data_IF_503963607142
#
_entry.id   IF_503963607142
#
_cell.length_a   1.000
_cell.length_b   1.000
_cell.length_c   1.000
_cell.angle_alpha   90.00
_cell.angle_beta   90.00
_cell.angle_gamma   90.00
#
_symmetry.space_group_name_H-M   'P 1'
#
loop_
_entity.id
_entity.type
_entity.pdbx_description
1 polymer ?
#
# COMPACT_ATOMS: atom_id res chain seq x y z
N UNK A 1 7.07 -8.11 -9.91
CA UNK A 1 8.67 -6.92 -9.09
C UNK A 1 8.27 -7.13 -7.71
N UNK A 2 8.82 -7.32 -7.09
CA UNK A 2 8.94 -7.35 -5.83
C UNK A 2 8.59 -5.99 -5.36
N UNK A 3 7.57 -5.58 -4.31
CA UNK A 3 7.30 -4.44 -4.12
C UNK A 3 8.38 -4.22 -2.61
N UNK A 4 9.14 -2.88 -2.49
CA UNK A 4 9.52 -2.21 -1.17
C UNK A 4 8.49 -1.71 -0.73
N UNK A 5 8.29 -2.75 0.85
CA UNK A 5 7.48 -1.90 2.00
C UNK A 5 8.40 -0.87 3.06
N UNK A 6 7.99 -0.06 3.69
CA UNK A 6 8.83 0.68 4.27
C UNK A 6 7.53 1.51 5.43
N UNK A 7 7.65 1.57 6.29
CA UNK A 7 6.86 2.42 7.48
C UNK A 7 6.77 4.24 7.11
N UNK A 8 5.35 4.78 7.44
CA UNK A 8 5.16 5.84 6.79
C UNK A 8 4.88 6.30 8.21
N UNK A 9 5.23 6.84 9.37
CA UNK A 9 4.86 7.28 10.69
C UNK A 9 4.47 6.24 11.44
N UNK A 10 3.51 6.37 12.17
CA UNK A 10 2.80 4.89 12.99
C UNK A 10 1.88 4.76 12.60
N UNK A 11 1.38 5.18 11.58
CA UNK A 11 -0.66 4.35 11.00
C UNK A 11 -0.27 4.10 9.61
N UNK A 12 0.99 3.88 8.62
CA UNK A 12 1.08 3.87 7.32
C UNK A 12 2.15 3.18 7.17
N UNK A 13 2.23 2.71 6.12
CA UNK A 13 2.97 1.71 4.59
C UNK A 13 2.91 2.70 3.33
N UNK A 14 4.24 2.71 3.19
CA UNK A 14 4.35 2.88 1.68
C UNK A 14 4.87 1.73 1.17
N UNK A 15 3.84 0.97 0.21
CA UNK A 15 4.59 -0.08 -1.14
C UNK A 15 5.13 0.54 -1.70
N UNK A 16 6.30 0.49 -2.36
CA UNK A 16 7.28 0.99 -3.57
C UNK A 16 7.12 0.40 -4.59
N UNK A 17 6.47 0.36 -5.45
CA UNK A 17 6.78 -0.30 -7.00
C UNK A 17 7.38 0.10 -7.76
N UNK A 18 8.54 0.69 -7.75
CA UNK A 18 9.56 1.38 -8.38
C UNK A 18 9.90 2.42 -8.43
N UNK A 19 11.24 3.03 -9.56
CA UNK A 19 11.86 4.40 -8.82
C UNK A 19 11.99 5.07 -10.18
N UNK A 20 10.94 4.71 -11.51
CA UNK A 20 11.06 5.02 -13.04
C UNK A 20 9.99 5.30 -13.24
N UNK A 21 9.48 6.30 -13.87
CA UNK A 21 7.55 6.83 -14.39
C UNK A 21 8.02 6.17 -15.45
N UNK A 22 6.81 4.23 -14.79
CA UNK A 22 6.25 3.95 -16.15
C UNK A 22 4.56 3.87 -16.33
N UNK A 23 4.03 3.68 -17.11
CA UNK A 23 2.71 3.49 -17.34
C UNK A 23 2.20 1.56 -16.40
N UNK A 24 3.42 1.07 -16.76
CA UNK A 24 2.92 -0.22 -16.22
C UNK A 24 3.01 -0.49 -14.52
N UNK A 25 3.93 0.10 -13.87
CA UNK A 25 3.72 0.22 -12.78
C UNK A 25 2.75 0.92 -11.75
N UNK A 26 2.12 2.35 -13.03
CA UNK A 26 0.83 3.11 -12.63
C UNK A 26 -0.25 2.00 -12.90
N UNK A 27 -0.62 0.96 -13.42
CA UNK A 27 -1.42 -0.08 -13.81
C UNK A 27 -1.36 -0.95 -12.39
N UNK A 28 -0.06 -1.34 -12.43
CA UNK A 28 -0.19 -2.23 -10.87
C UNK A 28 -0.51 -1.80 -9.76
N UNK A 29 -0.08 -0.76 -9.56
CA UNK A 29 -0.31 0.32 -8.22
C UNK A 29 -2.37 -0.16 -7.83
N UNK A 30 -2.64 0.64 -9.46
CA UNK A 30 -4.14 0.50 -9.28
C UNK A 30 -4.83 -0.64 -9.35
N UNK A 31 -4.39 -1.81 -9.60
CA UNK A 31 -4.72 -3.43 -9.78
C UNK A 31 -4.39 -3.86 -8.22
N UNK A 32 -3.71 -3.29 -7.24
CA UNK A 32 -3.38 -3.30 -6.13
C UNK A 32 -4.22 -3.12 -4.94
N UNK A 33 -4.54 -1.99 -5.63
CA UNK A 33 -5.87 -0.66 -4.57
C UNK A 33 -7.30 -1.66 -4.78
N UNK A 34 -7.37 -2.09 -6.17
CA UNK A 34 -9.01 -2.94 -6.20
C UNK A 34 -8.97 -4.34 -5.52
N UNK A 35 -7.98 -5.05 -5.72
CA UNK A 35 -7.63 -5.87 -4.62
C UNK A 35 -7.85 -5.95 -3.24
N UNK A 36 -7.05 -4.62 -2.69
CA UNK A 36 -7.41 -4.52 -1.60
C UNK A 36 -8.78 -4.10 -0.56
N UNK A 37 -9.16 -3.06 -1.91
CA UNK A 37 -10.56 -2.86 -1.32
C UNK A 37 -12.02 -3.87 -1.76
N UNK A 38 -11.35 -4.69 -2.41
CA UNK A 38 -12.06 -6.19 -2.81
C UNK A 38 -12.13 -7.10 -1.44
N UNK A 39 -10.86 -7.12 -0.86
CA UNK A 39 -10.90 -7.77 0.48
C UNK A 39 -11.99 -7.86 1.56
N UNK A 40 -12.19 -5.93 1.63
CA UNK A 40 -12.86 -5.21 2.42
C UNK A 40 -12.49 -5.40 4.02
N UNK A 41 -11.32 -5.50 4.14
CA UNK A 41 -10.38 -5.25 5.49
C UNK A 41 -10.65 -4.15 6.55
N UNK A 42 -11.33 -4.79 7.24
CA UNK A 42 -11.61 -3.70 8.77
C UNK A 42 -10.66 -2.85 9.01
N UNK A 43 -10.23 -1.97 9.17
CA UNK A 43 -9.36 -1.05 9.84
C UNK A 43 -8.28 -0.50 8.33
N UNK A 44 -8.05 -1.07 7.10
CA UNK A 44 -7.90 -0.04 6.15
C UNK A 44 -8.40 0.66 5.92
N UNK A 45 -7.77 1.94 6.37
CA UNK A 45 -8.40 3.59 6.66
C UNK A 45 -8.30 4.79 4.99
N UNK A 46 -7.14 4.36 4.63
CA UNK A 46 -6.89 5.21 3.20
C UNK A 46 -6.03 4.21 2.40
N UNK A 47 -6.03 4.32 1.05
CA UNK A 47 -5.50 4.00 -0.04
C UNK A 47 -4.79 4.94 -0.65
N UNK A 48 -4.04 5.90 -1.07
CA UNK A 48 -3.51 6.80 -1.42
C UNK A 48 -2.41 6.42 -2.52
N UNK A 49 -2.51 6.75 -3.78
CA UNK A 49 -1.56 6.30 -5.06
C UNK A 49 -1.07 7.38 -5.38
N UNK A 50 0.36 7.05 -5.93
CA UNK A 50 1.07 8.16 -5.77
C UNK A 50 1.70 7.83 -7.26
N UNK A 51 3.04 8.12 -8.06
CA UNK A 51 3.28 7.49 -9.46
C UNK A 51 4.05 6.09 -9.24
N UNK A 52 4.67 5.92 -8.42
CA UNK A 52 5.69 4.50 -8.15
C UNK A 52 5.21 4.00 -6.64
N UNK A 53 4.32 4.41 -6.05
CA UNK A 53 4.75 4.00 -4.94
C UNK A 53 2.51 3.81 -4.22
N UNK A 54 2.04 3.34 -3.41
CA UNK A 54 0.80 3.22 -2.71
C UNK A 54 1.14 3.72 -1.53
N UNK A 55 0.27 5.08 -1.25
CA UNK A 55 0.56 5.15 0.45
C UNK A 55 -0.79 3.93 1.18
N UNK A 56 -0.54 3.59 2.26
CA UNK A 56 -1.68 2.49 2.96
C UNK A 56 -2.04 2.87 4.47
N UNK A 57 -2.70 3.87 4.65
CA UNK A 57 -2.96 3.68 6.27
C UNK A 57 -4.00 2.81 6.69
N UNK A 58 -3.63 2.47 8.22
CA UNK A 58 -4.18 1.80 8.65
C UNK A 58 -4.93 1.91 10.35
N UNK A 59 -5.19 1.15 10.90
CA UNK A 59 -6.01 1.58 12.20
C UNK A 59 -4.99 0.81 12.76
N UNK A 60 -4.15 1.31 13.56
CA UNK A 60 -2.89 0.85 14.28
C UNK A 60 -3.48 -0.08 15.48
N UNK A 61 -4.58 -0.02 16.49
CA UNK A 61 -5.28 -0.99 17.05
C UNK A 61 -5.41 -2.71 16.29
N UNK A 62 -6.17 -2.16 14.97
CA UNK A 62 -6.50 -3.60 14.81
C UNK A 62 -5.17 -4.26 14.13
N UNK A 63 -4.54 -3.39 13.34
CA UNK A 63 -3.05 -4.40 12.78
C UNK A 63 -1.89 -3.45 13.30
N UNK A 64 -1.22 -4.33 13.34
CA UNK A 64 0.17 -4.14 13.10
C UNK A 64 1.40 -3.90 12.30
N UNK A 65 2.10 -2.88 12.11
CA UNK A 65 3.08 -3.03 11.00
C UNK A 65 3.79 -4.48 10.73
N UNK A 66 4.25 -4.97 11.33
CA UNK A 66 4.64 -6.49 11.33
C UNK A 66 3.31 -7.06 10.86
N UNK A 67 2.43 -7.54 10.93
CA UNK A 67 1.02 -8.24 10.44
C UNK A 67 0.76 -7.72 8.79
N UNK A 68 1.18 -6.58 8.59
CA UNK A 68 0.92 -6.04 7.29
C UNK A 68 2.06 -6.30 6.25
N UNK A 69 3.44 -6.46 7.16
CA UNK A 69 4.46 -6.51 5.99
C UNK A 69 4.93 -7.85 5.84
N UNK A 70 4.35 -8.71 6.51
CA UNK A 70 4.26 -10.34 6.07
C UNK A 70 3.36 -10.58 4.46
#
# INVERSE_FOLDING_TARGET
MKPIISPVGDCAISIDFGQVIDPKINRHIRQTIERIQELNLEGIIELVPTYCALLLQYDAMLYSYAELCN
#
